data_IF_636576220215
#
_entry.id   IF_636576220215
#
_cell.length_a   1.000
_cell.length_b   1.000
_cell.length_c   1.000
_cell.angle_alpha   90.00
_cell.angle_beta   90.00
_cell.angle_gamma   90.00
#
_symmetry.space_group_name_H-M   'P 1'
#
loop_
_entity.id
_entity.type
_entity.pdbx_description
1 polymer ?
#
# COMPACT_ATOMS: atom_id res chain seq x y z
N UNK A 1 -9.89 -1.93 -6.09
CA UNK A 1 -8.46 -1.61 -6.89
C UNK A 1 -8.10 0.12 -6.41
N UNK A 2 -6.53 0.47 -6.67
CA UNK A 2 -6.20 1.59 -6.96
C UNK A 2 -5.11 1.58 -8.51
N UNK A 3 -5.23 2.24 -9.35
CA UNK A 3 -4.60 2.14 -10.42
C UNK A 3 -3.27 2.30 -10.13
N UNK A 4 -3.22 3.58 -9.55
CA UNK A 4 -1.88 4.17 -8.64
C UNK A 4 -0.98 2.67 -8.24
N UNK A 5 -1.63 2.11 -7.23
CA UNK A 5 -0.98 0.79 -6.15
C UNK A 5 -0.58 0.00 -7.11
N UNK A 6 -1.79 0.15 -8.04
CA UNK A 6 -1.70 -1.00 -8.64
C UNK A 6 -0.24 -1.35 -10.14
N UNK A 7 0.13 -0.17 -10.01
CA UNK A 7 1.26 0.14 -10.90
C UNK A 7 2.50 0.36 -10.18
N UNK A 8 2.30 0.73 -9.26
CA UNK A 8 3.77 0.40 -8.50
C UNK A 8 4.01 -1.04 -7.51
N UNK A 9 3.17 -1.42 -7.20
CA UNK A 9 3.56 -2.51 -6.36
C UNK A 9 3.90 -3.53 -6.72
N UNK A 10 4.90 -4.01 -5.86
CA UNK A 10 5.89 -5.17 -6.41
C UNK A 10 4.65 -6.34 -6.78
N UNK A 11 5.26 -7.15 -7.73
CA UNK A 11 4.08 -8.26 -8.24
C UNK A 11 2.89 -7.82 -8.93
N UNK A 12 2.45 -6.58 -9.46
CA UNK A 12 1.75 -6.53 -10.22
C UNK A 12 1.68 -7.31 -11.65
N UNK A 13 0.29 -7.39 -11.66
CA UNK A 13 0.22 -7.78 -13.21
C UNK A 13 0.18 -6.97 -14.66
N UNK A 14 1.46 -6.56 -15.64
CA UNK A 14 1.50 -5.65 -16.42
C UNK A 14 0.44 -5.73 -16.94
N UNK A 15 -0.46 -7.12 -17.21
CA UNK A 15 -1.68 -6.94 -18.28
C UNK A 15 -3.01 -6.38 -18.23
N UNK A 16 -2.67 -5.41 -16.63
CA UNK A 16 -3.95 -4.70 -16.14
C UNK A 16 -3.69 -3.77 -16.87
N UNK A 17 -2.82 -3.67 -17.64
CA UNK A 17 -2.44 -2.09 -18.19
C UNK A 17 -2.29 -2.13 -19.36
N UNK A 18 -2.44 -3.20 -20.14
CA UNK A 18 -2.52 -3.78 -21.44
C UNK A 18 -3.98 -2.92 -22.39
N UNK A 19 -3.39 -2.02 -23.01
CA UNK A 19 -3.98 -1.28 -24.01
C UNK A 19 -4.71 0.49 -23.65
N UNK A 20 -3.98 0.77 -22.12
CA UNK A 20 -3.64 2.04 -21.32
C UNK A 20 -2.68 2.53 -22.01
N UNK A 21 -3.10 4.22 -22.50
CA UNK A 21 -2.14 5.35 -22.43
C UNK A 21 -0.54 4.90 -22.15
N UNK A 22 -0.65 4.10 -20.73
CA UNK A 22 0.58 4.46 -19.82
C UNK A 22 1.36 3.47 -20.53
N UNK A 23 0.66 2.02 -21.28
CA UNK A 23 1.56 0.91 -21.39
C UNK A 23 2.48 1.42 -22.82
N UNK A 24 2.35 2.84 -23.55
CA UNK A 24 3.22 3.68 -24.25
C UNK A 24 3.60 3.95 -23.97
N UNK A 25 3.86 4.65 -22.85
CA UNK A 25 5.36 5.18 -21.67
C UNK A 25 6.32 3.78 -21.58
N UNK A 26 7.00 3.38 -22.54
CA UNK A 26 7.94 2.64 -21.77
C UNK A 26 8.98 2.88 -20.76
N UNK A 27 9.53 4.08 -20.64
CA UNK A 27 10.38 4.42 -19.93
C UNK A 27 9.80 4.35 -18.27
N UNK A 28 8.53 5.06 -18.08
CA UNK A 28 7.95 4.87 -16.58
C UNK A 28 7.71 3.14 -16.92
N UNK A 29 6.68 2.67 -17.68
CA UNK A 29 6.90 1.21 -17.30
C UNK A 29 8.11 0.74 -16.75
N UNK A 30 8.97 0.57 -17.59
CA UNK A 30 10.76 0.26 -17.05
C UNK A 30 10.98 0.39 -15.88
N UNK A 31 10.50 2.18 -15.57
CA UNK A 31 11.48 2.33 -14.58
C UNK A 31 10.17 2.08 -12.96
N UNK A 32 8.91 2.21 -13.21
CA UNK A 32 8.19 2.07 -12.61
C UNK A 32 7.38 0.93 -11.89
N UNK A 33 6.81 -0.11 -13.25
CA UNK A 33 5.61 -0.53 -13.17
C UNK A 33 6.36 -1.82 -12.24
N UNK A 34 5.46 -2.34 -11.24
CA UNK A 34 6.01 -3.09 -10.62
C UNK A 34 7.31 -3.60 -9.62
N UNK A 35 7.26 -2.15 -9.11
CA UNK A 35 9.15 -2.21 -8.79
C UNK A 35 9.47 -1.59 -7.52
N UNK A 36 7.66 -1.15 -6.80
CA UNK A 36 8.15 -0.84 -5.46
C UNK A 36 7.32 -1.62 -3.94
N UNK A 37 7.25 -1.47 -3.04
CA UNK A 37 6.96 -1.64 -1.79
C UNK A 37 6.22 -0.75 -1.67
N UNK A 38 4.84 -0.58 -2.07
CA UNK A 38 3.94 0.29 -2.08
C UNK A 38 2.78 0.74 -0.87
N UNK A 39 3.31 1.40 0.25
CA UNK A 39 2.52 1.77 1.23
C UNK A 39 0.99 2.08 0.46
N UNK A 40 -0.15 1.48 0.43
CA UNK A 40 -1.63 2.84 0.59
C UNK A 40 -2.30 2.50 1.69
N UNK A 41 -2.85 3.65 1.77
CA UNK A 41 -3.77 3.89 2.98
C UNK A 41 -4.66 4.76 2.46
N UNK A 42 -6.07 4.12 2.46
CA UNK A 42 -7.60 4.87 2.32
C UNK A 42 -8.06 5.13 3.44
N UNK A 43 -8.14 6.38 3.79
CA UNK A 43 -8.55 7.12 5.00
C UNK A 43 -10.33 7.09 4.50
N UNK A 44 -10.72 6.05 3.17
CA UNK A 44 -12.18 6.88 3.32
C UNK A 44 -13.43 6.13 4.56
N UNK A 45 -12.60 5.00 5.08
CA UNK A 45 -13.80 4.52 6.21
C UNK A 45 -12.55 4.78 7.09
N UNK A 46 -12.20 5.82 7.89
CA UNK A 46 -11.96 6.17 9.02
C UNK A 46 -13.56 7.25 9.08
N UNK A 47 -13.80 6.97 10.84
CA UNK A 47 -15.40 7.56 11.25
C UNK A 47 -15.05 6.86 12.47
N UNK A 48 -16.13 7.32 13.44
CA UNK A 48 -16.52 6.83 15.02
C UNK A 48 -17.53 8.23 15.51
N UNK A 49 -18.31 7.74 16.14
CA UNK A 49 -19.15 8.51 17.37
C UNK A 49 -18.47 9.93 17.74
N UNK A 50 -17.19 9.69 18.21
CA UNK A 50 -16.59 10.87 18.92
C UNK A 50 -15.47 10.86 18.06
N UNK A 51 -14.46 11.93 18.38
CA UNK A 51 -12.98 11.86 18.05
C UNK A 51 -11.99 11.00 18.19
N UNK A 52 -11.75 10.04 19.43
CA UNK A 52 -11.77 9.04 20.10
C UNK A 52 -11.77 8.34 18.99
N UNK A 53 -12.64 7.59 18.75
CA UNK A 53 -13.11 6.70 17.87
C UNK A 53 -12.82 7.00 16.46
N UNK A 54 -12.82 7.75 16.06
CA UNK A 54 -12.25 8.24 15.00
C UNK A 54 -10.49 8.12 14.72
N UNK A 55 -9.99 7.79 15.56
CA UNK A 55 -8.87 8.13 16.23
C UNK A 55 -8.33 6.25 15.99
N UNK A 56 -9.24 5.86 16.81
CA UNK A 56 -8.80 4.59 16.84
C UNK A 56 -9.02 3.59 15.39
N UNK A 57 -10.16 3.97 14.52
CA UNK A 57 -10.45 3.79 13.09
C UNK A 57 -9.03 3.84 12.65
N UNK A 58 -8.63 5.21 12.44
CA UNK A 58 -7.58 5.67 11.57
C UNK A 58 -6.32 4.84 11.94
N UNK A 59 -5.86 4.31 13.62
CA UNK A 59 -5.08 3.80 13.90
C UNK A 59 -5.06 2.22 13.17
N UNK A 60 -5.90 1.93 13.55
CA UNK A 60 -6.31 0.58 12.91
C UNK A 60 -5.94 0.38 11.36
N UNK A 61 -6.50 1.00 10.67
CA UNK A 61 -6.21 0.69 9.23
C UNK A 61 -4.73 1.44 8.42
N UNK A 62 -3.80 1.95 9.66
CA UNK A 62 -2.39 2.15 9.38
C UNK A 62 -1.75 0.88 10.41
N UNK A 63 -2.66 0.34 10.94
CA UNK A 63 -1.81 -0.75 11.57
C UNK A 63 -1.70 -2.21 10.97
N UNK A 64 -3.21 -2.17 10.25
CA UNK A 64 -3.45 -3.27 8.94
C UNK A 64 -2.45 -3.10 7.77
N UNK A 65 -2.64 -1.52 7.12
CA UNK A 65 -1.32 -1.41 5.92
C UNK A 65 0.27 -1.93 6.60
N UNK A 66 0.72 -1.48 8.00
CA UNK A 66 1.85 -1.61 8.16
C UNK A 66 1.74 -3.29 8.59
N UNK A 67 1.29 -3.67 8.79
CA UNK A 67 1.46 -5.36 9.16
C UNK A 67 1.81 -6.44 7.52
N UNK A 68 0.78 -5.72 6.86
CA UNK A 68 0.99 -6.21 5.23
C UNK A 68 2.95 -6.01 4.39
N UNK A 69 3.44 -5.35 5.04
CA UNK A 69 4.63 -5.00 5.42
C UNK A 69 5.84 -5.19 6.36
N UNK A 70 5.51 -6.20 6.94
CA UNK A 70 5.84 -6.62 8.30
C UNK A 70 7.48 -7.36 7.66
N UNK A 71 7.31 -8.05 6.13
CA UNK A 71 8.48 -7.93 5.78
C UNK A 71 9.63 -7.34 6.13
N UNK A 72 9.28 -5.73 5.59
CA UNK A 72 9.99 -4.56 5.65
C UNK A 72 11.06 -4.69 7.18
N UNK A 73 10.81 -4.69 8.24
CA UNK A 73 10.80 -5.12 9.11
C UNK A 73 12.33 -6.04 9.27
N UNK A 74 12.51 -6.94 8.75
CA UNK A 74 13.35 -8.30 8.42
C UNK A 74 14.65 -7.16 7.50
N UNK A 75 14.43 -6.03 6.83
CA UNK A 75 15.00 -5.67 5.88
C UNK A 75 16.61 -4.53 7.00
N UNK A 76 16.05 -4.68 8.16
CA UNK A 76 16.92 -4.24 9.10
C UNK A 76 17.12 -4.83 10.47
N UNK A 77 16.28 -5.69 10.82
CA UNK A 77 16.43 -5.97 12.33
C UNK A 77 16.21 -4.83 13.49
N UNK A 78 15.75 -4.96 14.41
CA UNK A 78 15.20 -5.68 15.62
C UNK A 78 13.37 -5.89 15.17
N UNK A 79 13.07 -6.92 15.67
CA UNK A 79 11.73 -7.53 15.37
C UNK A 79 10.74 -6.93 16.92
N UNK A 80 9.76 -6.31 16.71
CA UNK A 80 8.78 -6.05 17.00
C UNK A 80 7.19 -6.81 16.36
N UNK A 81 6.69 -7.82 16.81
CA UNK A 81 5.78 -8.28 16.49
C UNK A 81 4.69 -6.89 16.12
N UNK A 82 3.77 -7.54 15.28
CA UNK A 82 2.60 -6.09 15.16
C UNK A 82 1.60 -6.24 15.94
N UNK A 83 1.51 -5.32 17.13
CA UNK A 83 0.88 -6.03 18.19
C UNK A 83 -0.47 -5.19 17.60
N UNK A 84 -1.88 -5.96 17.79
CA UNK A 84 -3.11 -5.51 17.00
C UNK A 84 -3.39 -5.26 18.52
N UNK A 85 -3.10 -3.33 18.86
CA UNK A 85 -3.82 -2.86 19.72
C UNK A 85 -5.26 -1.81 19.13
#
# INVERSE_FOLDING_TARGET
MSMLKSFFEIGTNPALFDELKIAQEKGLCEKYMGKFPVIFIRLKSVDGLNFKGAVDALRRIIGNEACRFSFLDNLGRKTKNCIMG
#
